data_IF_910723582254
#
_entry.id   IF_910723582254
#
_cell.length_a   1.000
_cell.length_b   1.000
_cell.length_c   1.000
_cell.angle_alpha   90.00
_cell.angle_beta   90.00
_cell.angle_gamma   90.00
#
_symmetry.space_group_name_H-M   'P 1'
#
loop_
_entity.id
_entity.type
_entity.pdbx_description
1 polymer ?
#
# COMPACT_ATOMS: atom_id res chain seq x y z
N UNK A 1 -33.32 8.85 5.65
CA UNK A 1 -32.26 9.66 6.09
C UNK A 1 -31.20 8.91 6.28
N UNK A 2 -30.49 7.69 5.14
CA UNK A 2 -29.30 7.36 5.38
C UNK A 2 -28.02 8.60 5.15
N UNK A 3 -27.13 8.47 6.19
CA UNK A 3 -25.97 9.37 6.11
C UNK A 3 -24.86 7.82 5.78
N UNK A 4 -24.77 8.66 4.09
CA UNK A 4 -23.17 8.05 3.73
C UNK A 4 -22.09 8.38 4.61
N UNK A 5 -21.32 7.60 5.20
CA UNK A 5 -20.62 8.44 5.87
C UNK A 5 -19.54 9.01 4.77
N UNK A 6 -18.98 9.84 4.39
CA UNK A 6 -18.23 10.26 3.54
C UNK A 6 -16.54 9.87 4.01
N UNK A 7 -15.99 9.01 3.80
CA UNK A 7 -15.22 8.17 4.02
C UNK A 7 -13.85 8.98 3.76
N UNK A 8 -12.84 9.51 4.32
CA UNK A 8 -12.02 10.69 3.69
C UNK A 8 -11.28 10.03 2.87
N UNK A 9 -10.77 10.69 1.84
CA UNK A 9 -10.21 10.04 0.84
C UNK A 9 -8.38 9.75 0.68
N UNK A 10 -8.19 9.93 2.07
CA UNK A 10 -6.94 9.99 2.06
C UNK A 10 -6.67 8.73 3.54
N UNK A 11 -7.99 8.27 3.90
CA UNK A 11 -7.75 7.13 4.99
C UNK A 11 -6.85 5.89 4.46
N UNK A 12 -5.90 5.58 4.36
CA UNK A 12 -4.67 4.26 3.68
C UNK A 12 -5.34 3.37 4.83
N UNK A 13 -5.99 3.56 5.45
CA UNK A 13 -6.17 1.94 6.75
C UNK A 13 -7.61 1.02 5.66
N UNK A 14 -8.21 1.84 4.98
CA UNK A 14 -9.39 0.97 4.29
C UNK A 14 -8.66 0.16 2.85
N UNK A 15 -7.48 0.92 2.87
CA UNK A 15 -6.81 0.44 1.55
C UNK A 15 -6.65 -1.14 1.77
N UNK A 16 -6.56 -1.67 0.32
CA UNK A 16 -6.43 -3.64 0.40
C UNK A 16 -4.52 -3.40 0.50
N UNK A 17 -3.90 -4.48 1.41
CA UNK A 17 -2.82 -4.65 1.36
C UNK A 17 -2.14 -4.83 0.74
N UNK A 18 -2.17 -5.21 -0.61
CA UNK A 18 -1.89 -5.81 -1.87
C UNK A 18 -1.31 -4.00 -2.36
N UNK A 19 -2.07 -3.06 -2.91
CA UNK A 19 -2.14 -1.64 -2.86
C UNK A 19 -1.45 -1.04 -2.06
N UNK A 20 -1.49 -1.34 -0.78
CA UNK A 20 -0.10 -0.87 0.19
C UNK A 20 1.29 -1.41 0.13
N UNK A 21 1.86 -3.00 -0.22
CA UNK A 21 2.60 -3.16 -0.82
C UNK A 21 3.14 -2.77 -2.32
N UNK A 22 2.19 -2.55 -3.31
CA UNK A 22 2.43 -1.92 -4.43
C UNK A 22 3.03 -0.30 -4.41
N UNK A 23 2.34 0.36 -3.40
CA UNK A 23 2.55 1.97 -3.15
C UNK A 23 4.10 2.27 -2.70
N UNK A 24 4.88 0.80 -1.47
CA UNK A 24 5.90 0.30 -0.92
C UNK A 24 6.49 0.58 -1.83
N UNK A 25 6.59 -0.58 -3.10
CA UNK A 25 7.32 -1.10 -4.25
C UNK A 25 7.58 0.38 -4.67
N UNK A 26 6.42 0.62 -5.28
CA UNK A 26 6.41 2.19 -6.32
C UNK A 26 7.55 3.67 -6.10
N UNK A 27 7.16 3.62 -4.84
CA UNK A 27 8.16 4.78 -4.28
C UNK A 27 9.44 4.23 -3.31
N UNK A 28 9.94 3.28 -3.39
CA UNK A 28 10.73 2.72 -2.89
C UNK A 28 11.02 2.67 -1.15
N UNK A 29 9.99 2.82 -0.33
CA UNK A 29 9.95 3.09 0.36
C UNK A 29 10.90 2.45 1.44
N UNK A 30 11.75 2.70 2.55
CA UNK A 30 12.39 1.85 3.24
C UNK A 30 12.01 1.46 5.19
N UNK A 31 10.87 0.64 4.60
CA UNK A 31 10.08 0.49 5.29
C UNK A 31 9.89 -1.17 5.19
N UNK A 32 9.77 -2.07 6.62
CA UNK A 32 9.48 -3.50 5.92
C UNK A 32 8.52 -4.04 5.88
N UNK A 33 7.95 -4.62 5.08
CA UNK A 33 6.63 -5.09 4.03
C UNK A 33 5.99 -6.29 5.11
N UNK A 34 4.89 -5.08 5.47
CA UNK A 34 3.52 -6.29 6.27
C UNK A 34 3.37 -8.00 5.85
N UNK A 35 3.11 -8.47 7.22
CA UNK A 35 2.95 -9.86 7.19
C UNK A 35 1.36 -9.57 6.02
N UNK A 36 1.71 -11.19 5.71
CA UNK A 36 0.35 -11.20 4.91
C UNK A 36 -0.98 -11.65 6.01
N UNK A 37 -2.31 -12.16 5.84
CA UNK A 37 -2.62 -12.86 7.07
C UNK A 37 -2.96 -14.09 7.45
N UNK A 38 -1.96 -14.88 6.70
CA UNK A 38 -1.63 -16.01 7.18
C UNK A 38 0.05 -15.79 8.02
N UNK A 39 0.55 -15.10 7.40
CA UNK A 39 1.56 -14.87 8.38
C UNK A 39 1.40 -14.05 9.80
N UNK A 40 0.41 -13.42 9.94
CA UNK A 40 -0.34 -12.88 11.14
C UNK A 40 -1.19 -13.91 11.78
N UNK A 41 -2.07 -15.19 11.79
CA UNK A 41 -1.85 -16.34 12.40
C UNK A 41 -1.17 -16.79 12.75
N UNK A 42 0.35 -16.90 12.21
CA UNK A 42 2.06 -17.52 12.70
C UNK A 42 2.38 -16.98 14.04
N UNK A 43 1.78 -15.57 14.33
CA UNK A 43 1.42 -14.92 15.92
C UNK A 43 1.24 -15.77 16.21
N UNK A 44 0.30 -16.47 16.68
CA UNK A 44 0.25 -17.54 17.55
C UNK A 44 1.17 -18.38 18.45
N UNK A 45 0.47 -19.21 19.82
CA UNK A 45 1.53 -19.74 20.24
C UNK A 45 2.19 -20.79 19.48
N UNK A 46 1.54 -21.40 18.68
CA UNK A 46 1.57 -22.69 17.97
C UNK A 46 2.87 -22.09 16.75
N UNK A 47 2.31 -20.89 16.27
CA UNK A 47 3.18 -20.62 15.03
C UNK A 47 4.42 -19.98 14.91
N UNK A 48 4.67 -19.77 16.33
CA UNK A 48 6.55 -19.30 16.93
C UNK A 48 7.37 -20.49 16.78
N UNK A 49 6.87 -21.63 16.97
CA UNK A 49 7.52 -23.04 16.83
C UNK A 49 7.77 -22.93 15.47
N UNK A 50 7.24 -22.49 14.18
CA UNK A 50 7.69 -22.74 12.95
C UNK A 50 8.74 -21.79 12.53
N UNK A 51 9.71 -22.56 11.42
CA UNK A 51 10.78 -21.94 10.77
C UNK A 51 10.09 -20.48 10.03
N UNK A 52 8.84 -20.05 9.54
CA UNK A 52 7.99 -19.63 8.94
C UNK A 52 7.77 -17.98 9.78
N UNK A 53 7.54 -18.30 10.95
CA UNK A 53 7.34 -17.25 11.98
C UNK A 53 8.99 -16.82 12.15
N UNK A 54 10.18 -17.80 12.06
CA UNK A 54 11.68 -17.04 12.85
C UNK A 54 11.66 -16.08 11.47
N UNK A 55 11.74 -16.25 10.01
CA UNK A 55 11.97 -15.85 9.08
C UNK A 55 11.33 -14.42 8.68
N UNK A 56 9.82 -14.86 9.75
CA UNK A 56 8.76 -13.12 9.73
C UNK A 56 9.23 -12.13 10.14
N UNK A 57 10.27 -12.50 11.36
CA UNK A 57 9.55 -11.52 12.48
C UNK A 57 10.19 -9.81 12.21
N UNK A 58 10.89 -9.45 11.08
CA UNK A 58 11.31 -8.73 10.34
C UNK A 58 10.43 -7.47 9.91
N UNK A 59 9.38 -8.39 9.88
CA UNK A 59 7.59 -7.45 8.82
C UNK A 59 6.49 -6.78 9.70
N UNK A 60 5.58 -5.93 9.28
CA UNK A 60 4.80 -5.13 10.40
C UNK A 60 4.10 -5.32 9.76
N UNK A 61 2.78 -5.21 10.51
CA UNK A 61 1.04 -5.00 10.54
C UNK A 61 0.73 -4.08 9.42
N UNK A 62 -0.54 -4.73 9.29
CA UNK A 62 -1.04 -3.66 7.65
C UNK A 62 -0.97 -2.49 8.32
N UNK A 63 -1.45 -2.38 9.32
CA UNK A 63 -2.22 -0.54 10.23
C UNK A 63 -0.88 0.37 10.14
N UNK A 64 0.54 -0.52 10.75
CA UNK A 64 1.83 0.33 10.66
C UNK A 64 2.52 0.54 9.33
N UNK A 65 2.20 -0.66 8.47
CA UNK A 65 2.56 0.26 7.07
C UNK A 65 1.87 1.18 6.00
N UNK A 66 0.18 1.19 6.44
CA UNK A 66 -0.86 2.14 5.65
C UNK A 66 -0.30 3.69 6.99
N UNK A 67 0.04 3.35 8.18
CA UNK A 67 0.43 4.62 8.71
C UNK A 67 1.84 5.37 7.87
N UNK A 68 2.70 4.26 7.82
CA UNK A 68 3.99 4.81 7.23
C UNK A 68 4.00 5.59 5.76
N UNK A 69 2.62 4.54 5.50
CA UNK A 69 2.55 5.08 3.73
C UNK A 69 1.42 6.60 3.57
N UNK A 70 0.91 6.68 4.56
CA UNK A 70 -0.09 7.93 4.83
C UNK A 70 1.05 9.17 5.26
N UNK A 71 1.76 8.77 6.08
CA UNK A 71 3.10 9.55 6.29
C UNK A 71 4.16 10.23 4.89
N UNK A 72 4.31 9.35 4.26
CA UNK A 72 4.96 9.33 3.18
C UNK A 72 4.62 10.41 2.05
N UNK A 73 2.98 10.22 1.75
CA UNK A 73 1.78 10.47 0.98
C UNK A 73 2.07 11.91 1.06
N UNK A 74 1.64 12.21 2.24
CA UNK A 74 1.27 13.64 3.13
C UNK A 74 2.64 14.44 2.81
N UNK A 75 3.71 13.54 2.98
CA UNK A 75 5.25 14.56 2.95
C UNK A 75 5.74 15.23 1.39
N UNK A 76 5.12 14.43 0.64
CA UNK A 76 5.57 14.00 -1.14
C UNK A 76 5.19 15.68 -1.75
N UNK A 77 5.91 16.64 -2.35
CA UNK A 77 5.92 17.68 -2.95
C UNK A 77 5.24 17.54 -4.32
N UNK A 78 4.11 18.64 -4.44
CA UNK A 78 3.54 17.87 -5.51
C UNK A 78 3.38 19.40 -6.27
N UNK A 79 3.47 18.96 -7.80
CA UNK A 79 3.78 20.54 -8.71
C UNK A 79 2.02 20.08 -9.66
N UNK A 80 1.00 20.80 -8.66
CA UNK A 80 -0.40 20.75 -9.37
C UNK A 80 -0.59 20.98 -10.60
N UNK A 81 0.43 21.82 -11.62
CA UNK A 81 0.49 21.62 -12.92
C UNK A 81 0.41 20.29 -13.81
N UNK A 82 1.73 19.88 -13.42
CA UNK A 82 2.53 18.39 -13.93
C UNK A 82 1.70 17.22 -13.72
N UNK A 83 0.87 17.28 -12.26
CA UNK A 83 0.44 16.10 -11.84
C UNK A 83 -1.13 16.60 -12.30
N UNK A 84 -1.90 17.66 -12.83
CA UNK A 84 -3.41 17.31 -13.47
C UNK A 84 -2.97 16.97 -15.08
N UNK A 85 -2.28 16.93 -15.63
CA UNK A 85 -1.63 17.10 -17.15
C UNK A 85 -1.35 15.75 -17.09
N UNK A 86 -0.60 14.99 -16.40
CA UNK A 86 0.18 13.56 -15.87
C UNK A 86 -1.29 12.43 -15.95
N UNK A 87 -1.79 12.88 -15.32
CA UNK A 87 -3.49 12.37 -14.74
C UNK A 87 -4.12 12.28 -16.06
N UNK A 88 -4.56 13.50 -16.73
CA UNK A 88 -5.81 13.84 -17.92
C UNK A 88 -4.98 12.99 -18.90
N UNK A 89 -3.60 13.03 -19.26
CA UNK A 89 -2.75 12.19 -20.32
C UNK A 89 -3.06 10.58 -20.11
N UNK A 90 -2.43 10.03 -18.37
CA UNK A 90 -2.55 8.94 -18.50
C UNK A 90 -4.16 8.03 -18.30
N UNK A 91 -5.18 8.82 -18.03
CA UNK A 91 -6.69 8.29 -17.98
C UNK A 91 -7.33 8.83 -19.49
N UNK A 92 -6.45 9.41 -20.38
CA UNK A 92 -6.93 9.34 -21.79
C UNK A 92 -6.40 8.49 -22.61
N UNK A 93 -5.32 8.15 -22.34
CA UNK A 93 -4.21 7.27 -23.25
C UNK A 93 -4.37 5.82 -22.46
N UNK A 94 -4.95 5.24 -21.48
CA UNK A 94 -4.99 4.10 -21.01
C UNK A 94 -5.80 2.99 -21.66
N UNK A 95 -4.58 2.25 -21.89
CA UNK A 95 -5.06 1.30 -23.13
C UNK A 95 -4.22 0.95 -24.59
N UNK A 96 -3.71 2.23 -24.56
CA UNK A 96 -3.01 2.54 -25.73
C UNK A 96 -1.35 2.22 -26.11
N UNK A 97 -1.00 2.33 -25.00
CA UNK A 97 0.53 1.70 -24.72
C UNK A 97 0.33 0.42 -24.95
N UNK A 98 1.36 -0.08 -26.08
CA UNK A 98 1.79 -1.43 -26.42
C UNK A 98 2.89 -1.38 -24.98
N UNK A 99 2.14 -2.47 -23.99
CA UNK A 99 3.05 -3.27 -23.51
C UNK A 99 3.59 -4.42 -24.09
N UNK A 100 4.91 -4.71 -24.03
CA UNK A 100 6.10 -5.74 -24.40
C UNK A 100 6.50 -6.34 -22.69
N UNK A 101 5.62 -7.50 -22.42
CA UNK A 101 5.47 -7.60 -21.51
C UNK A 101 6.40 -9.16 -21.67
N UNK A 102 7.36 -9.50 -21.36
CA UNK A 102 8.04 -10.41 -21.14
C UNK A 102 8.40 -10.82 -19.86
#
# INVERSE_FOLDING_TARGET
PAEETETDPADFSTFSLDTLRGYRKLHKLAVPPAYTVVGEMLRGPEGKKSISYKTSQSRISKNELAAQCKRHFLNQPVKENETIVDFLYTVRNQGKDFRLKF
#
